data_IF_834703518552
#
_entry.id   IF_834703518552
#
_cell.length_a   1.000
_cell.length_b   1.000
_cell.length_c   1.000
_cell.angle_alpha   90.00
_cell.angle_beta   90.00
_cell.angle_gamma   90.00
#
_symmetry.space_group_name_H-M   'P 1'
#
loop_
_entity.id
_entity.type
_entity.pdbx_description
1 polymer ?
#
# COMPACT_ATOMS: atom_id res chain seq x y z
N UNK A 1 -0.42 -13.20 -11.64
CA UNK A 1 -1.24 -12.61 -12.49
C UNK A 1 -1.88 -11.36 -11.48
N UNK A 2 -1.76 -10.21 -11.51
CA UNK A 2 -2.39 -9.02 -10.46
C UNK A 2 -2.83 -8.09 -11.28
N UNK A 3 -3.51 -6.97 -10.85
CA UNK A 3 -4.00 -5.35 -11.15
C UNK A 3 -3.80 -4.56 -10.40
N UNK A 4 -2.91 -3.37 -11.23
CA UNK A 4 -2.65 -1.83 -10.90
C UNK A 4 -3.69 -1.38 -10.69
N UNK A 5 -4.16 -0.57 -9.39
CA UNK A 5 -5.56 -0.19 -9.27
C UNK A 5 -5.01 1.13 -8.81
N UNK A 6 -5.21 2.28 -9.34
CA UNK A 6 -5.43 3.43 -8.96
C UNK A 6 -6.46 4.56 -8.46
N UNK A 7 -7.09 5.37 -7.80
CA UNK A 7 -7.40 6.52 -7.08
C UNK A 7 -7.93 5.95 -6.19
N UNK A 8 -7.60 5.19 -5.45
CA UNK A 8 -7.83 4.70 -3.80
C UNK A 8 -7.20 6.09 -3.21
N UNK A 9 -7.75 5.83 -1.84
CA UNK A 9 -7.83 7.20 -0.60
C UNK A 9 -7.45 6.43 0.82
N UNK A 10 -6.86 7.14 1.28
CA UNK A 10 -6.39 6.61 2.69
C UNK A 10 -7.12 7.55 4.09
N UNK A 11 -8.07 6.69 4.89
CA UNK A 11 -8.42 8.28 5.79
C UNK A 11 -7.75 7.41 7.24
N UNK A 12 -8.00 8.47 8.30
CA UNK A 12 -7.23 8.59 9.23
C UNK A 12 -5.78 8.10 9.43
N UNK A 13 -5.38 7.69 8.39
CA UNK A 13 -3.45 7.86 8.14
C UNK A 13 -3.07 8.74 7.09
N UNK A 14 -1.95 9.28 6.82
CA UNK A 14 -1.40 9.68 5.78
C UNK A 14 -0.41 8.89 5.07
N UNK A 15 0.08 9.49 3.68
CA UNK A 15 0.89 8.54 2.90
C UNK A 15 2.03 9.67 2.89
N UNK A 16 3.35 9.18 2.83
CA UNK A 16 4.65 9.24 2.42
C UNK A 16 4.74 8.73 0.96
N UNK A 17 4.42 9.69 -0.53
CA UNK A 17 4.89 9.30 -1.35
C UNK A 17 6.37 8.80 -1.63
N UNK A 18 7.83 9.33 -1.06
CA UNK A 18 8.89 9.50 -1.27
C UNK A 18 9.82 8.57 -0.58
N UNK A 19 9.19 7.86 0.97
CA UNK A 19 9.49 6.90 1.19
C UNK A 19 8.43 5.85 1.49
N UNK A 20 7.74 5.85 0.69
CA UNK A 20 6.98 4.28 0.92
C UNK A 20 5.90 4.06 1.79
N UNK A 21 5.89 5.15 2.84
CA UNK A 21 5.54 4.47 4.32
C UNK A 21 4.30 5.05 4.39
N UNK A 22 3.33 4.76 5.09
CA UNK A 22 2.43 5.00 6.27
C UNK A 22 3.08 6.50 7.42
N UNK A 23 2.54 7.28 7.45
CA UNK A 23 2.35 8.46 8.03
C UNK A 23 1.64 8.20 9.33
N UNK A 24 1.23 9.65 9.76
CA UNK A 24 0.48 10.22 10.72
C UNK A 24 -0.35 11.11 9.92
N UNK A 25 -1.69 11.07 10.17
CA UNK A 25 -2.79 11.83 10.05
C UNK A 25 -2.17 13.40 10.00
N UNK A 26 -2.85 13.81 8.77
CA UNK A 26 -2.53 15.29 9.17
C UNK A 26 -3.61 16.57 9.61
N UNK A 27 -3.25 17.40 10.32
CA UNK A 27 -4.37 17.88 10.96
C UNK A 27 -5.57 18.51 9.91
N UNK A 28 -6.71 18.13 9.99
CA UNK A 28 -7.77 19.01 8.92
C UNK A 28 -7.70 18.16 7.74
N UNK A 29 -7.34 17.02 7.58
CA UNK A 29 -7.39 16.41 6.32
C UNK A 29 -8.26 14.93 6.61
N UNK A 30 -9.30 14.87 5.81
CA UNK A 30 -10.20 13.59 6.13
C UNK A 30 -9.41 12.30 5.12
N UNK A 31 -8.79 12.98 4.58
CA UNK A 31 -8.22 11.81 3.35
C UNK A 31 -7.11 12.02 2.81
N UNK A 32 -6.18 11.15 2.10
CA UNK A 32 -5.42 11.37 1.06
C UNK A 32 -5.37 10.50 0.19
N UNK A 33 -4.60 10.75 -1.10
CA UNK A 33 -4.30 10.15 -2.52
C UNK A 33 -3.41 8.95 -1.92
N UNK A 34 -3.66 7.84 -2.59
CA UNK A 34 -2.30 6.35 -2.58
C UNK A 34 -1.93 6.62 -3.73
N UNK A 35 -0.66 6.08 -3.88
CA UNK A 35 0.07 5.52 -4.85
C UNK A 35 -1.22 4.04 -5.40
N UNK A 36 -0.19 4.31 -6.66
CA UNK A 36 -1.21 2.96 -7.39
C UNK A 36 -0.34 1.45 -6.91
N UNK A 37 -1.27 1.02 -6.61
CA UNK A 37 -0.89 -0.32 -5.77
C UNK A 37 -1.34 -1.34 -6.58
N UNK A 38 -0.25 -2.60 -6.77
CA UNK A 38 -0.44 -3.87 -7.33
C UNK A 38 -1.12 -5.30 -5.87
N UNK A 39 -2.39 -5.22 -6.52
CA UNK A 39 -3.01 -6.39 -6.41
C UNK A 39 -2.91 -7.39 -6.65
N UNK A 40 -2.40 -8.93 -6.23
CA UNK A 40 -2.43 -10.13 -6.84
C UNK A 40 -3.32 -10.94 -5.92
N UNK A 41 -4.16 -11.97 -6.25
CA UNK A 41 -4.44 -12.77 -5.25
C UNK A 41 -3.82 -14.26 -5.50
N UNK A 42 -3.42 -14.72 -4.08
CA UNK A 42 -2.07 -15.71 -3.68
C UNK A 42 -3.25 -17.10 -3.30
N UNK A 43 -3.49 -18.07 -3.46
CA UNK A 43 -3.88 -19.28 -3.03
C UNK A 43 -2.99 -19.61 -2.34
N UNK A 44 -3.64 -20.02 -0.51
CA UNK A 44 -2.40 -19.91 0.35
C UNK A 44 -1.76 -21.33 0.42
N UNK A 45 -1.78 -22.34 -0.99
CA UNK A 45 -1.32 -23.52 -0.76
C UNK A 45 0.18 -23.56 -1.42
N UNK A 46 1.19 -22.14 -1.55
CA UNK A 46 2.50 -22.29 -1.53
C UNK A 46 3.12 -20.81 -1.32
N UNK A 47 3.76 -20.53 -0.17
CA UNK A 47 4.42 -19.32 -0.33
C UNK A 47 4.57 -18.01 0.37
N UNK A 48 4.04 -17.87 1.70
CA UNK A 48 4.62 -16.98 2.57
C UNK A 48 5.77 -16.36 2.95
N UNK A 49 6.64 -17.23 2.35
CA UNK A 49 7.96 -17.28 3.04
C UNK A 49 9.12 -16.32 1.85
N UNK A 50 8.39 -16.42 0.46
CA UNK A 50 9.32 -15.59 -0.51
C UNK A 50 9.61 -14.28 -0.78
N UNK A 51 8.48 -13.40 -0.04
CA UNK A 51 8.77 -11.51 -0.60
C UNK A 51 8.36 -11.22 0.59
N UNK A 52 8.82 -11.10 1.85
CA UNK A 52 9.69 -10.43 2.77
C UNK A 52 11.12 -10.12 2.67
N UNK A 53 12.12 -10.36 1.43
CA UNK A 53 13.32 -10.32 1.59
C UNK A 53 13.51 -9.48 0.78
N UNK A 54 12.86 -8.08 -0.08
CA UNK A 54 13.13 -7.35 -1.47
C UNK A 54 12.84 -5.88 -0.83
N UNK A 55 13.08 -5.72 0.49
CA UNK A 55 13.18 -4.21 0.34
C UNK A 55 14.21 -3.68 1.99
N UNK A 56 15.29 -4.71 1.43
CA UNK A 56 16.45 -4.16 2.22
C UNK A 56 17.52 -3.59 1.71
#
# INVERSE_FOLDING_TARGET
>A
EGVYVHGLFLEGAGWDRRNNRLKESLNKILHVDMPVIHITAMTNNKQIVKEMKLYQ
#
